data_IF_021058551315
#
_entry.id   IF_021058551315
#
_cell.length_a   1.000
_cell.length_b   1.000
_cell.length_c   1.000
_cell.angle_alpha   90.00
_cell.angle_beta   90.00
_cell.angle_gamma   90.00
#
_symmetry.space_group_name_H-M   'P 1'
#
loop_
_entity.id
_entity.type
_entity.pdbx_description
1 polymer ?
#
# COMPACT_ATOMS: atom_id res chain seq x y z
N UNK A 1 31.93 -12.57 -66.82
CA UNK A 1 32.70 -11.75 -65.64
C UNK A 1 31.17 -10.88 -64.71
N UNK A 2 30.42 -11.59 -64.20
CA UNK A 2 29.22 -10.90 -62.87
C UNK A 2 29.09 -11.55 -61.92
N UNK A 3 29.86 -10.51 -61.14
CA UNK A 3 30.09 -10.68 -59.37
C UNK A 3 28.67 -10.64 -58.54
N UNK A 4 28.15 -12.21 -58.21
CA UNK A 4 27.04 -12.37 -57.63
C UNK A 4 27.33 -11.46 -56.09
N UNK A 5 26.69 -10.46 -56.00
CA UNK A 5 26.72 -10.11 -54.71
C UNK A 5 26.12 -10.15 -53.43
N UNK A 6 26.50 -10.99 -52.61
CA UNK A 6 25.94 -11.95 -51.41
C UNK A 6 25.63 -10.62 -50.45
N UNK A 7 24.50 -10.10 -49.77
CA UNK A 7 24.23 -9.36 -48.93
C UNK A 7 23.80 -10.34 -47.59
N UNK A 8 25.15 -10.43 -47.08
CA UNK A 8 24.58 -10.99 -45.30
C UNK A 8 24.12 -9.86 -44.48
N UNK A 9 22.97 -10.32 -43.85
CA UNK A 9 22.30 -9.33 -43.34
C UNK A 9 22.60 -10.01 -41.61
N UNK A 10 23.50 -9.47 -41.46
CA UNK A 10 23.62 -9.57 -39.73
C UNK A 10 22.56 -9.62 -39.09
N UNK A 11 21.67 -10.11 -38.41
CA UNK A 11 21.03 -9.50 -37.66
C UNK A 11 21.44 -9.75 -36.47
N UNK A 12 21.94 -8.85 -35.64
CA UNK A 12 22.43 -8.33 -34.83
C UNK A 12 21.32 -8.54 -33.36
N UNK A 13 20.87 -9.73 -33.42
CA UNK A 13 20.19 -10.01 -31.76
C UNK A 13 21.07 -9.51 -30.82
N UNK A 14 20.98 -7.90 -30.69
CA UNK A 14 21.19 -7.62 -29.33
C UNK A 14 20.57 -7.76 -28.37
N UNK A 15 21.01 -8.75 -27.46
CA UNK A 15 20.60 -9.24 -26.40
C UNK A 15 21.00 -7.90 -25.30
N UNK A 16 19.40 -7.44 -25.13
CA UNK A 16 19.11 -5.78 -24.35
C UNK A 16 19.53 -6.53 -22.82
N UNK A 17 20.69 -6.39 -22.12
CA UNK A 17 20.62 -6.77 -21.02
C UNK A 17 20.03 -5.70 -20.01
N UNK A 18 18.79 -6.32 -19.30
CA UNK A 18 17.49 -5.58 -18.61
C UNK A 18 18.67 -4.92 -17.90
N UNK A 19 18.10 -3.72 -17.47
CA UNK A 19 18.74 -2.86 -16.31
C UNK A 19 18.49 -3.71 -14.87
N UNK A 20 19.12 -2.97 -14.00
CA UNK A 20 17.98 -3.65 -12.38
C UNK A 20 17.00 -2.93 -12.39
N UNK A 21 15.78 -4.31 -12.09
CA UNK A 21 14.15 -3.35 -11.82
C UNK A 21 14.29 -2.65 -10.54
N UNK A 22 13.51 -2.04 -10.56
CA UNK A 22 13.35 -0.75 -9.04
C UNK A 22 11.80 -0.73 -9.26
N UNK A 23 11.29 -0.35 -7.54
CA UNK A 23 10.07 -0.02 -7.15
C UNK A 23 9.95 0.51 -6.16
N UNK A 24 9.23 1.01 -6.20
CA UNK A 24 9.15 2.16 -4.84
C UNK A 24 8.14 1.77 -3.50
N UNK A 25 8.95 2.07 -2.44
CA UNK A 25 7.69 1.04 -1.29
C UNK A 25 7.24 2.96 -0.57
N UNK A 26 6.25 2.59 -0.14
CA UNK A 26 5.71 3.99 0.48
C UNK A 26 4.73 3.27 1.52
N UNK A 27 4.47 4.03 2.40
CA UNK A 27 3.40 3.49 4.13
C UNK A 27 3.05 4.62 4.58
N UNK A 28 2.17 4.63 5.58
CA UNK A 28 1.79 5.70 6.37
C UNK A 28 1.86 7.10 6.30
N UNK A 29 0.79 7.11 5.31
CA UNK A 29 0.84 8.82 4.84
C UNK A 29 -0.01 9.44 5.80
N UNK A 30 -0.69 9.20 6.63
CA UNK A 30 -1.61 9.63 7.60
C UNK A 30 -2.17 10.96 6.91
N UNK A 31 -3.34 11.25 6.08
CA UNK A 31 -3.52 12.00 5.68
C UNK A 31 -4.38 13.18 6.84
N UNK A 32 -3.79 13.87 8.04
CA UNK A 32 -4.66 15.15 8.20
C UNK A 32 -5.86 16.26 7.49
N UNK A 33 -7.14 15.60 7.49
CA UNK A 33 -7.23 16.49 6.40
C UNK A 33 -7.91 18.16 6.52
N UNK A 34 -7.54 18.14 8.16
CA UNK A 34 -8.12 19.30 8.98
C UNK A 34 -6.86 19.81 9.64
N UNK A 35 -5.58 19.60 8.90
CA UNK A 35 -4.72 20.47 8.90
C UNK A 35 -4.59 21.94 8.41
N UNK A 36 -4.51 22.87 9.36
CA UNK A 36 -4.26 24.62 8.69
C UNK A 36 -3.15 25.29 9.47
N UNK A 37 -2.25 26.28 8.70
CA UNK A 37 -1.36 27.16 9.41
C UNK A 37 -2.61 28.42 10.44
N UNK A 38 -2.30 27.93 11.78
CA UNK A 38 -3.26 28.58 12.38
C UNK A 38 -2.66 29.44 13.28
N UNK A 39 -3.03 31.08 13.97
CA UNK A 39 -2.52 31.44 15.12
C UNK A 39 -2.55 31.01 15.83
N UNK A 40 -3.75 30.01 16.62
CA UNK A 40 -4.04 29.63 17.51
C UNK A 40 -3.38 27.88 17.47
N UNK A 41 -2.83 27.73 18.63
CA UNK A 41 -1.42 26.54 18.81
C UNK A 41 -2.43 24.97 18.61
N UNK A 42 -3.34 25.26 19.34
CA UNK A 42 -4.97 24.13 19.59
C UNK A 42 -5.70 23.73 18.11
N UNK A 43 -5.42 24.76 17.13
CA UNK A 43 -6.08 24.54 15.92
C UNK A 43 -5.39 24.52 15.00
N UNK A 44 -4.41 23.97 14.85
CA UNK A 44 -3.24 23.77 13.65
C UNK A 44 -3.80 22.10 13.31
N UNK A 45 -4.15 21.45 14.09
CA UNK A 45 -4.05 19.58 13.48
C UNK A 45 -5.20 19.15 14.49
N UNK A 46 -6.07 18.18 14.37
CA UNK A 46 -6.46 16.99 15.32
C UNK A 46 -5.59 16.06 15.79
N UNK A 47 -5.14 15.86 14.80
CA UNK A 47 -3.98 14.98 15.16
C UNK A 47 -3.35 15.11 16.18
N UNK A 48 -2.82 16.18 16.68
CA UNK A 48 -1.70 16.74 18.03
C UNK A 48 -2.52 16.43 19.68
N UNK A 49 -3.78 16.11 19.09
CA UNK A 49 -4.80 15.99 20.75
C UNK A 49 -4.34 17.14 21.25
N UNK A 50 -4.12 17.29 22.18
CA UNK A 50 -3.79 18.52 23.05
C UNK A 50 -2.42 18.98 22.94
N UNK A 51 -2.23 18.99 22.49
CA UNK A 51 -0.35 19.77 22.31
C UNK A 51 -0.93 20.66 21.46
N UNK A 52 0.85 21.56 21.76
CA UNK A 52 0.18 23.07 21.28
C UNK A 52 1.40 23.11 20.24
N UNK A 53 0.60 23.19 19.30
CA UNK A 53 1.44 23.10 17.67
C UNK A 53 1.88 24.83 17.32
N UNK A 54 2.98 25.62 17.86
CA UNK A 54 3.21 26.57 17.42
C UNK A 54 4.30 26.86 16.14
N UNK A 55 4.31 27.80 15.41
CA UNK A 55 4.95 28.51 14.36
C UNK A 55 4.60 27.27 12.99
N UNK A 56 3.53 26.55 13.35
CA UNK A 56 2.95 25.22 11.79
C UNK A 56 3.52 25.92 10.76
N UNK A 57 4.17 25.37 9.52
CA UNK A 57 4.60 25.29 8.31
C UNK A 57 3.64 24.47 7.46
N UNK A 58 3.94 25.40 6.59
CA UNK A 58 2.73 24.60 4.82
C UNK A 58 2.46 23.85 5.11
N UNK A 59 4.35 22.84 5.06
CA UNK A 59 4.53 21.71 4.85
C UNK A 59 4.49 20.40 6.36
N UNK A 60 3.74 20.67 7.15
CA UNK A 60 3.56 20.12 8.00
C UNK A 60 4.07 20.58 9.62
N UNK A 61 3.82 19.69 10.70
CA UNK A 61 4.88 19.73 11.70
C UNK A 61 4.90 18.57 12.44
N UNK A 62 5.87 18.35 13.15
CA UNK A 62 6.34 16.87 13.72
C UNK A 62 5.25 16.55 14.90
N UNK A 63 4.30 17.15 15.34
CA UNK A 63 2.97 17.12 16.31
C UNK A 63 2.22 16.66 15.54
N UNK A 64 1.76 16.65 14.43
CA UNK A 64 0.97 16.52 13.35
C UNK A 64 1.20 15.33 12.20
N UNK A 65 -0.15 14.66 12.35
CA UNK A 65 -0.07 13.87 10.63
C UNK A 65 0.34 14.55 9.34
N UNK A 66 0.12 14.18 8.43
CA UNK A 66 0.79 14.62 6.85
C UNK A 66 -0.58 15.56 6.34
N UNK A 67 -0.23 16.94 6.68
CA UNK A 67 -0.91 18.40 5.43
C UNK A 67 -1.33 17.24 3.97
N UNK A 68 -1.96 17.64 3.41
CA UNK A 68 -2.38 17.46 2.02
C UNK A 68 -1.28 17.42 0.90
N UNK A 69 -0.66 18.73 1.38
CA UNK A 69 0.29 19.09 0.60
C UNK A 69 2.13 18.44 0.98
N UNK A 70 1.98 17.78 1.98
CA UNK A 70 3.34 17.08 2.00
C UNK A 70 2.73 15.71 1.07
N UNK A 71 1.53 15.03 1.58
CA UNK A 71 1.18 13.55 0.70
C UNK A 71 1.78 14.16 -0.92
N UNK A 72 1.14 15.12 -1.47
CA UNK A 72 1.13 15.46 -2.85
C UNK A 72 2.80 15.94 -3.23
N UNK A 73 3.01 16.64 -2.29
CA UNK A 73 5.21 16.65 -2.58
C UNK A 73 5.88 15.27 -2.46
N UNK A 74 5.09 14.22 -1.59
CA UNK A 74 5.73 13.28 -1.91
C UNK A 74 5.81 12.43 -2.74
N UNK A 75 4.23 12.11 -3.14
CA UNK A 75 4.05 10.96 -4.77
C UNK A 75 4.62 12.35 -5.95
N UNK A 76 4.52 13.14 -6.28
CA UNK A 76 5.57 14.15 -7.45
C UNK A 76 6.78 13.97 -7.23
N UNK A 77 7.77 13.43 -5.68
CA UNK A 77 8.88 13.67 -5.80
C UNK A 77 9.41 12.25 -5.95
N UNK A 78 8.29 11.44 -5.85
CA UNK A 78 8.74 10.38 -6.27
C UNK A 78 8.75 10.27 -8.36
N UNK A 79 7.62 10.67 -8.17
CA UNK A 79 7.55 10.69 -10.01
C UNK A 79 8.90 11.48 -10.54
N UNK A 80 9.61 12.72 -10.14
CA UNK A 80 10.52 13.11 -10.52
C UNK A 80 11.94 12.17 -10.66
N UNK A 81 11.89 11.01 -9.13
CA UNK A 81 13.03 10.65 -9.41
C UNK A 81 13.45 9.18 -9.75
N UNK A 82 12.15 8.58 -9.85
CA UNK A 82 11.53 7.52 -10.87
C UNK A 82 10.42 7.13 -11.37
N UNK A 83 10.24 7.78 -12.54
CA UNK A 83 8.32 8.12 -13.35
C UNK A 83 7.86 6.51 -13.63
N UNK A 84 9.20 5.72 -13.83
CA UNK A 84 8.53 4.48 -14.51
C UNK A 84 9.07 3.04 -13.69
N UNK A 85 8.66 3.46 -12.48
CA UNK A 85 9.14 2.13 -11.72
C UNK A 85 8.37 1.04 -12.22
N UNK A 86 8.59 -0.35 -11.88
CA UNK A 86 8.56 -1.69 -12.38
C UNK A 86 6.94 -2.31 -11.44
N UNK A 87 6.47 -1.51 -10.22
CA UNK A 87 5.51 -1.49 -9.16
C UNK A 87 5.65 -0.61 -8.40
N UNK A 88 4.69 -0.25 -7.58
CA UNK A 88 4.80 0.34 -5.71
C UNK A 88 4.02 -0.46 -5.11
N UNK A 89 4.95 -0.85 -3.54
CA UNK A 89 4.46 -1.10 -2.72
C UNK A 89 3.59 -0.16 -1.82
N UNK A 90 2.30 -0.01 -1.34
CA UNK A 90 1.97 0.28 -0.35
C UNK A 90 1.16 0.14 0.47
N UNK A 91 1.90 0.37 1.60
CA UNK A 91 1.23 -0.49 3.18
C UNK A 91 0.79 0.20 3.83
N UNK A 92 -0.41 0.90 3.37
CA UNK A 92 -1.73 1.50 3.83
C UNK A 92 -1.15 2.47 5.24
N UNK A 93 -2.13 2.54 6.16
CA UNK A 93 -2.02 3.65 7.03
C UNK A 93 -2.71 5.00 6.58
N UNK A 94 -3.55 5.21 6.00
CA UNK A 94 -3.98 6.61 5.26
C UNK A 94 -4.42 7.25 6.14
N UNK A 95 -5.14 7.53 7.52
CA UNK A 95 -6.32 8.55 7.76
C UNK A 95 -5.15 8.91 9.43
N UNK A 96 -6.11 9.69 9.89
CA UNK A 96 -5.09 10.53 11.27
C UNK A 96 -5.38 9.99 12.47
N UNK A 97 -4.91 10.25 13.19
CA UNK A 97 -4.13 9.88 14.90
C UNK A 97 -5.32 10.68 15.82
N UNK A 98 -6.62 10.57 15.16
CA UNK A 98 -8.20 11.19 15.65
C UNK A 98 -8.74 9.66 16.92
N UNK A 99 -9.59 10.23 17.58
CA UNK A 99 -10.58 9.16 18.27
C UNK A 99 -11.70 8.66 17.31
N UNK A 100 -11.71 7.46 17.20
CA UNK A 100 -12.78 7.06 16.43
C UNK A 100 -14.33 8.35 16.18
N UNK A 101 -14.50 8.77 17.74
CA UNK A 101 -15.75 9.47 17.43
C UNK A 101 -15.54 10.91 16.14
N UNK A 102 -14.48 10.93 15.69
CA UNK A 102 -13.97 12.06 15.04
C UNK A 102 -14.02 11.38 14.10
N UNK A 103 -13.60 10.34 13.24
CA UNK A 103 -13.53 9.65 12.11
C UNK A 103 -14.20 8.32 11.76
N UNK A 104 -15.71 8.86 11.18
CA UNK A 104 -16.47 7.76 10.83
C UNK A 104 -16.01 7.13 9.54
N UNK A 105 -16.53 5.90 9.01
CA UNK A 105 -15.92 4.87 8.40
C UNK A 105 -16.22 5.80 6.80
N UNK A 106 -16.70 6.46 6.79
CA UNK A 106 -17.22 7.18 5.40
C UNK A 106 -15.93 7.81 5.08
N UNK A 107 -15.58 9.10 5.82
CA UNK A 107 -14.52 9.53 6.33
C UNK A 107 -12.84 8.73 5.95
N UNK A 108 -13.25 7.77 6.31
CA UNK A 108 -11.97 6.73 6.40
C UNK A 108 -11.86 6.09 4.76
N UNK A 109 -13.19 5.62 4.75
CA UNK A 109 -13.22 5.96 2.65
C UNK A 109 -12.92 6.58 1.56
N UNK A 110 -13.61 7.68 1.69
CA UNK A 110 -13.06 9.31 1.31
C UNK A 110 -11.71 9.27 1.65
N UNK A 111 -10.76 9.34 2.66
CA UNK A 111 -9.59 9.71 2.54
C UNK A 111 -8.53 8.37 1.67
N UNK A 112 -8.73 7.12 1.83
CA UNK A 112 -8.25 6.15 1.09
C UNK A 112 -8.87 6.37 -0.28
N UNK A 113 -9.72 6.88 -1.14
CA UNK A 113 -10.00 7.07 -2.42
C UNK A 113 -8.92 8.02 -2.93
N UNK A 114 -9.56 8.85 -2.02
CA UNK A 114 -8.34 10.19 -2.49
C UNK A 114 -6.92 10.49 -2.50
N UNK A 115 -6.56 9.34 -1.81
CA UNK A 115 -4.66 8.76 -1.84
C UNK A 115 -4.72 7.69 -2.99
N UNK A 116 -5.36 6.81 -2.73
CA UNK A 116 -5.91 5.70 -4.35
C UNK A 116 -5.79 6.81 -5.10
N UNK A 117 -6.51 7.99 -5.13
CA UNK A 117 -6.63 8.73 -6.90
C UNK A 117 -5.42 9.36 -7.32
N UNK A 118 -4.80 9.91 -5.87
CA UNK A 118 -3.51 10.73 -6.42
C UNK A 118 -2.23 9.86 -6.64
N UNK A 119 -2.49 8.33 -6.51
CA UNK A 119 -1.16 7.56 -6.53
C UNK A 119 -2.00 7.28 -8.23
N UNK A 120 -3.02 7.18 -8.68
CA UNK A 120 -3.15 6.69 -10.08
C UNK A 120 -3.53 8.05 -10.80
N UNK A 121 -2.89 9.12 -10.25
CA UNK A 121 -2.79 10.73 -11.40
C UNK A 121 -1.80 10.07 -11.81
N UNK A 122 -0.87 10.33 -10.77
CA UNK A 122 0.78 10.53 -10.47
C UNK A 122 1.53 9.38 -11.45
N UNK A 123 1.00 7.90 -11.09
CA UNK A 123 1.66 6.84 -11.80
C UNK A 123 0.87 6.03 -12.48
N UNK A 124 0.05 6.77 -13.43
CA UNK A 124 -0.87 5.86 -14.83
C UNK A 124 -0.48 4.81 -15.13
N UNK A 125 -1.18 3.55 -15.01
CA UNK A 125 -0.38 2.22 -15.64
C UNK A 125 0.72 1.57 -14.77
N UNK A 126 0.80 2.18 -13.83
CA UNK A 126 1.61 1.47 -12.71
C UNK A 126 1.20 0.65 -11.95
N UNK A 127 1.41 -0.90 -11.65
CA UNK A 127 0.83 -1.71 -10.57
C UNK A 127 1.15 -1.39 -9.28
N UNK A 128 0.02 -1.35 -8.76
CA UNK A 128 -0.03 -0.81 -7.01
C UNK A 128 -0.14 -2.42 -6.22
N UNK A 129 0.58 -2.58 -5.46
CA UNK A 129 0.38 -4.16 -4.64
C UNK A 129 -0.01 -3.52 -3.18
N UNK A 130 -1.23 -2.53 -3.09
CA UNK A 130 -1.58 -2.22 -1.74
C UNK A 130 -2.18 -2.99 -0.61
N UNK A 131 -1.17 -2.96 0.82
CA UNK A 131 -2.13 -3.09 1.88
C UNK A 131 -2.94 -2.44 2.65
N UNK A 132 -4.05 -2.62 3.40
CA UNK A 132 -4.88 -2.03 4.76
C UNK A 132 -3.43 -1.74 5.80
N UNK A 133 -3.44 -0.73 6.50
CA UNK A 133 -2.72 -0.45 7.85
C UNK A 133 -3.89 -0.66 8.38
N UNK A 134 -3.61 -0.51 9.63
CA UNK A 134 -4.52 -0.61 11.08
C UNK A 134 -5.94 0.45 11.17
N UNK A 135 -4.94 1.77 10.96
CA UNK A 135 -5.47 3.32 10.64
C UNK A 135 -6.56 2.79 9.89
N UNK A 136 -6.90 2.48 8.75
CA UNK A 136 -7.77 2.22 7.07
C UNK A 136 -9.11 1.32 7.73
N UNK A 137 -9.25 1.60 9.22
CA UNK A 137 -10.56 1.07 9.27
C UNK A 137 -11.43 2.18 10.52
N UNK A 138 -12.45 1.50 10.14
CA UNK A 138 -13.40 2.45 11.77
C UNK A 138 -14.35 1.06 12.47
N UNK A 139 -14.17 1.07 13.96
CA UNK A 139 -13.39 1.93 14.04
C UNK A 139 -12.07 1.32 13.92
N UNK A 140 -10.74 2.14 14.44
CA UNK A 140 -9.47 1.96 14.29
C UNK A 140 -8.73 0.62 14.57
N UNK A 141 -8.11 -0.09 13.74
CA UNK A 141 -7.76 -1.19 15.03
C UNK A 141 -8.82 -2.67 14.44
N UNK A 142 -9.88 -2.41 14.08
CA UNK A 142 -10.45 -3.91 14.68
C UNK A 142 -11.54 -4.58 13.33
N UNK A 143 -10.18 -4.91 12.64
CA UNK A 143 -10.46 -5.85 11.45
C UNK A 143 -10.74 -6.88 12.01
N UNK A 144 -11.68 -7.26 10.90
CA UNK A 144 -12.77 -8.41 11.30
C UNK A 144 -12.29 -9.64 10.50
N UNK A 145 -12.09 -10.51 10.89
CA UNK A 145 -11.95 -12.10 10.04
C UNK A 145 -13.05 -12.52 9.06
N UNK A 146 -13.24 -11.44 8.02
CA UNK A 146 -14.71 -11.83 7.14
C UNK A 146 -14.89 -10.30 6.59
N UNK A 147 -15.80 -10.63 5.47
CA UNK A 147 -15.78 -9.84 4.59
C UNK A 147 -16.64 -8.74 5.35
N UNK A 148 -16.78 -7.80 5.30
CA UNK A 148 -17.12 -6.31 5.20
C UNK A 148 -16.98 -4.84 4.39
N UNK A 149 -17.76 -3.70 4.84
CA UNK A 149 -18.06 -2.93 3.61
C UNK A 149 -17.11 -2.23 3.27
N UNK A 150 -16.14 -1.83 4.08
CA UNK A 150 -14.55 -1.37 3.64
C UNK A 150 -13.95 -2.48 3.06
N UNK A 151 -13.42 -3.59 3.08
CA UNK A 151 -12.91 -4.59 2.61
C UNK A 151 -13.63 -4.36 1.23
N UNK A 152 -14.86 -4.31 0.66
CA UNK A 152 -15.52 -4.71 -0.82
C UNK A 152 -15.73 -2.93 -1.25
N UNK A 153 -15.73 -1.99 -0.39
CA UNK A 153 -15.68 -0.52 -1.44
C UNK A 153 -13.88 -0.47 -1.60
N UNK A 154 -13.01 -0.91 -0.65
CA UNK A 154 -11.38 -0.73 -0.92
C UNK A 154 -11.36 -1.58 -2.21
N UNK A 155 -11.70 -2.83 -2.30
CA UNK A 155 -11.55 -3.59 -3.27
C UNK A 155 -11.76 -2.88 -4.75
N UNK A 156 -13.19 -2.78 -4.80
CA UNK A 156 -13.02 -1.80 -5.91
C UNK A 156 -12.52 -0.29 -6.39
N UNK A 157 -11.92 0.42 -5.49
CA UNK A 157 -10.81 1.62 -5.35
C UNK A 157 -9.83 1.05 -6.25
N UNK A 158 -9.03 -0.42 -5.33
CA UNK A 158 -8.19 -0.89 -6.38
C UNK A 158 -7.90 -2.20 -7.21
N UNK A 159 -9.74 -2.00 -7.72
CA UNK A 159 -9.75 -3.21 -8.29
C UNK A 159 -8.77 -2.94 -9.73
N UNK A 160 -8.55 -1.85 -10.37
CA UNK A 160 -7.38 -1.53 -11.51
C UNK A 160 -6.24 -2.30 -11.43
N UNK A 161 -5.74 -2.03 -10.04
CA UNK A 161 -4.57 -2.75 -9.72
C UNK A 161 -4.45 -4.41 -9.01
N UNK A 162 -5.70 -5.14 -8.73
CA UNK A 162 -6.15 -6.04 -8.87
C UNK A 162 -6.60 -7.24 -9.63
N UNK A 163 -5.53 -8.58 -10.20
CA UNK A 163 -6.06 -9.49 -10.78
C UNK A 163 -7.72 -10.06 -10.44
N UNK A 164 -8.46 -10.81 -11.05
CA UNK A 164 -10.07 -11.22 -10.91
C UNK A 164 -9.60 -12.44 -9.48
N UNK A 165 -8.52 -12.86 -9.50
CA UNK A 165 -8.43 -13.94 -8.55
C UNK A 165 -8.18 -13.69 -7.03
N UNK A 166 -7.75 -12.16 -7.09
CA UNK A 166 -7.45 -11.61 -6.22
C UNK A 166 -8.41 -10.54 -5.31
N UNK A 167 -9.01 -10.34 -6.01
CA UNK A 167 -10.57 -10.03 -5.24
C UNK A 167 -11.59 -10.32 -4.76
N UNK A 168 -11.77 -12.02 -4.29
CA UNK A 168 -12.59 -12.66 -3.84
C UNK A 168 -11.85 -12.67 -2.69
N UNK A 169 -10.22 -12.86 -2.41
CA UNK A 169 -9.53 -13.10 -1.22
C UNK A 169 -9.54 -11.16 -0.29
N UNK A 170 -9.61 -10.79 -0.87
CA UNK A 170 -9.35 -9.60 -0.97
C UNK A 170 -10.78 -9.06 -0.11
N UNK A 171 -11.97 -9.36 -1.18
CA UNK A 171 -13.16 -8.91 -0.31
C UNK A 171 -13.37 -9.49 1.26
N UNK A 172 -12.56 -10.78 1.42
CA UNK A 172 -13.31 -11.98 2.18
C UNK A 172 -12.00 -11.09 3.74
N UNK A 173 -10.73 -10.95 3.37
CA UNK A 173 -10.17 -11.28 4.67
C UNK A 173 -9.02 -9.59 4.15
N UNK A 174 -9.23 -9.03 3.09
CA UNK A 174 -7.93 -7.80 2.78
C UNK A 174 -6.70 -8.23 2.63
N UNK A 175 -6.86 -9.62 2.16
CA UNK A 175 -5.07 -9.93 1.83
C UNK A 175 -5.46 -10.61 0.28
N UNK A 176 -4.61 -11.04 -0.51
CA UNK A 176 -4.47 -11.29 -1.45
C UNK A 176 -3.11 -12.13 -2.14
N UNK A 177 -2.68 -12.68 -3.21
CA UNK A 177 -1.40 -12.64 -3.88
C UNK A 177 -1.26 -12.37 -5.48
N UNK A 178 -0.30 -12.25 -6.23
CA UNK A 178 0.10 -11.48 -7.40
C UNK A 178 1.11 -11.91 -8.14
N UNK A 179 1.20 -12.11 -9.51
CA UNK A 179 2.54 -12.93 -9.91
C UNK A 179 3.37 -11.06 -10.26
N UNK A 180 3.81 -11.48 -10.10
CA UNK A 180 5.44 -10.17 -10.82
C UNK A 180 5.17 -10.63 -12.42
N UNK A 181 5.27 -9.92 -13.15
CA UNK A 181 4.96 -10.00 -14.65
C UNK A 181 5.70 -9.66 -15.09
N UNK A 182 6.96 -9.86 -14.95
CA UNK A 182 8.44 -9.20 -15.57
C UNK A 182 9.90 -10.06 -16.29
N UNK A 183 10.27 -9.42 -16.98
CA UNK A 183 11.91 -10.10 -17.50
C UNK A 183 12.75 -11.09 -16.81
N UNK A 184 12.20 -10.61 -15.47
CA UNK A 184 13.41 -10.94 -14.85
C UNK A 184 13.24 -12.30 -14.17
N UNK A 185 11.79 -13.21 -14.56
CA UNK A 185 11.81 -14.42 -13.44
C UNK A 185 10.42 -14.19 -13.19
N UNK A 186 10.49 -15.87 -12.56
CA UNK A 186 8.87 -16.00 -11.44
C UNK A 186 9.12 -15.62 -10.13
N UNK A 187 8.21 -14.40 -10.56
CA UNK A 187 7.99 -13.64 -8.80
C UNK A 187 6.36 -13.51 -7.89
N UNK A 188 6.08 -13.46 -7.16
CA UNK A 188 5.18 -13.07 -6.55
C UNK A 188 5.51 -12.26 -5.41
N UNK A 189 3.90 -11.43 -5.23
CA UNK A 189 3.95 -10.67 -4.25
C UNK A 189 2.69 -11.16 -3.56
N UNK A 190 2.84 -11.26 -2.05
CA UNK A 190 2.03 -11.49 -1.03
C UNK A 190 1.69 -10.42 -0.21
N UNK A 191 0.22 -9.72 -0.20
CA UNK A 191 -0.11 -8.79 0.45
C UNK A 191 -0.68 -10.05 1.71
N UNK A 192 -0.59 -9.41 2.64
CA UNK A 192 -1.13 -9.82 3.77
C UNK A 192 -1.81 -8.67 4.52
N UNK A 193 -3.14 -9.02 5.41
CA UNK A 193 -3.48 -8.22 6.73
C UNK A 193 -3.28 -8.40 7.63
N UNK A 194 -1.89 -7.91 8.22
CA UNK A 194 -1.42 -8.55 9.88
C UNK A 194 -1.89 -7.57 10.63
N UNK A 195 -2.39 -6.38 10.39
CA UNK A 195 -4.03 -6.59 11.34
C UNK A 195 -5.08 -6.84 11.96
N UNK A 196 -5.47 -8.18 11.56
CA UNK A 196 -5.87 -9.21 11.96
C UNK A 196 -5.06 -9.87 13.50
N UNK A 197 -3.96 -9.72 13.17
CA UNK A 197 -2.70 -9.96 14.43
C UNK A 197 -2.37 -8.97 15.78
N UNK A 198 -3.05 -7.95 15.41
CA UNK A 198 -2.45 -7.05 16.45
C UNK A 198 -3.22 -6.86 17.56
N UNK A 199 -2.51 -6.60 18.15
CA UNK A 199 -3.03 -7.02 19.92
C UNK A 199 -4.09 -5.99 20.34
N UNK A 200 -4.43 -4.86 19.85
CA UNK A 200 -5.60 -3.84 19.76
C UNK A 200 -6.40 -4.74 18.60
N UNK A 201 -6.94 -5.60 18.43
CA UNK A 201 -7.93 -6.13 17.36
C UNK A 201 -8.73 -6.61 18.58
N UNK A 202 -9.56 -6.77 19.26
CA UNK A 202 -10.43 -6.93 19.85
C UNK A 202 -11.82 -8.09 19.31
N UNK A 203 -11.57 -8.28 17.73
CA UNK A 203 -12.40 -8.78 16.92
C UNK A 203 -11.46 -10.55 16.50
N UNK A 204 -10.58 -10.90 16.84
CA UNK A 204 -9.21 -11.51 16.25
C UNK A 204 -8.57 -12.40 17.55
N UNK A 205 -9.04 -11.71 18.53
CA UNK A 205 -8.30 -11.97 20.24
C UNK A 205 -8.10 -13.53 20.43
N UNK A 206 -9.11 -14.24 19.94
CA UNK A 206 -9.22 -15.33 20.69
C UNK A 206 -8.96 -16.27 19.51
N UNK A 207 -8.80 -15.87 18.08
CA UNK A 207 -8.66 -16.71 17.05
C UNK A 207 -7.38 -17.01 16.53
N UNK A 208 -7.15 -18.57 16.60
CA UNK A 208 -5.93 -19.09 16.29
C UNK A 208 -5.42 -18.50 15.20
N UNK A 209 -6.29 -18.46 13.78
CA UNK A 209 -6.12 -18.20 12.36
C UNK A 209 -6.89 -17.65 12.10
N UNK A 210 -6.89 -16.03 12.44
CA UNK A 210 -8.09 -15.23 11.73
C UNK A 210 -7.86 -14.66 10.27
N UNK A 211 -9.28 -15.54 9.44
CA UNK A 211 -9.53 -15.35 8.14
C UNK A 211 -8.52 -16.76 7.23
N UNK A 212 -8.03 -17.57 8.00
CA UNK A 212 -7.79 -18.64 7.74
C UNK A 212 -5.91 -18.51 6.92
N UNK A 213 -5.73 -16.99 7.14
CA UNK A 213 -4.69 -16.22 6.40
C UNK A 213 -3.48 -16.83 6.63
N UNK A 214 -2.99 -17.31 7.69
CA UNK A 214 -1.76 -18.44 7.58
C UNK A 214 -1.49 -19.74 6.97
N UNK A 215 -3.06 -20.39 7.00
CA UNK A 215 -3.30 -21.80 6.66
C UNK A 215 -3.24 -21.42 4.47
N UNK A 216 -3.99 -20.23 4.23
CA UNK A 216 -3.40 -19.64 3.10
C UNK A 216 -2.24 -19.58 2.68
N UNK A 217 -1.32 -18.76 3.45
CA UNK A 217 -0.35 -18.65 3.40
C UNK A 217 0.80 -19.57 2.93
N UNK A 218 0.43 -20.79 3.31
CA UNK A 218 1.07 -21.89 3.71
C UNK A 218 1.04 -22.61 2.38
N UNK A 219 -0.33 -22.54 1.76
CA UNK A 219 -1.01 -22.83 0.56
C UNK A 219 -0.06 -22.15 -0.57
N UNK A 220 -0.40 -21.01 -0.59
CA UNK A 220 0.70 -19.84 -1.74
C UNK A 220 2.36 -20.23 -1.76
N UNK A 221 2.86 -20.06 -0.54
CA UNK A 221 4.14 -20.28 -0.39
C UNK A 221 4.87 -21.37 -0.89
N UNK A 222 3.64 -22.72 -0.83
CA UNK A 222 3.95 -24.51 -1.02
C UNK A 222 4.03 -24.12 -2.60
N UNK A 223 2.86 -23.46 -3.31
CA UNK A 223 2.53 -23.44 -4.52
C UNK A 223 3.80 -22.50 -5.76
N UNK A 224 4.72 -21.76 -4.64
CA UNK A 224 5.48 -20.47 -5.37
C UNK A 224 6.44 -21.49 -5.47
N UNK A 225 7.37 -22.53 -4.49
CA UNK A 225 7.59 -23.10 -3.92
C UNK A 225 7.83 -24.34 -5.31
N UNK A 226 6.98 -25.41 -5.56
CA UNK A 226 6.71 -26.12 -6.15
C UNK A 226 6.86 -25.21 -8.34
N UNK A 227 6.38 -23.81 -8.18
CA UNK A 227 6.67 -22.95 -9.59
C UNK A 227 7.33 -22.42 -9.53
N UNK A 228 9.03 -22.62 -8.49
CA UNK A 228 10.06 -21.99 -8.72
C UNK A 228 9.88 -20.54 -8.98
N UNK A 229 9.08 -19.62 -8.03
CA UNK A 229 8.72 -18.34 -7.91
C UNK A 229 9.44 -17.79 -6.39
N UNK A 230 10.03 -16.38 -6.77
CA UNK A 230 10.60 -16.17 -5.63
C UNK A 230 9.53 -15.22 -4.95
N UNK A 231 9.09 -15.57 -3.68
CA UNK A 231 8.54 -14.39 -3.00
C UNK A 231 8.44 -12.97 -2.16
N UNK A 232 8.05 -11.85 -2.18
CA UNK A 232 8.00 -10.76 -1.48
C UNK A 232 6.64 -10.52 -0.90
N UNK A 233 6.95 -10.72 0.62
CA UNK A 233 5.87 -10.15 1.83
C UNK A 233 5.71 -8.54 2.37
N UNK A 234 5.25 -7.45 1.50
CA UNK A 234 4.79 -6.45 2.12
C UNK A 234 4.03 -6.66 3.58
N UNK A 235 3.86 -6.07 4.42
CA UNK A 235 3.07 -5.77 5.41
C UNK A 235 2.83 -5.07 6.09
N UNK A 236 1.67 -4.00 6.53
CA UNK A 236 1.32 -2.84 7.44
C UNK A 236 2.03 -2.92 8.91
N UNK A 237 1.93 -4.28 9.55
CA UNK A 237 2.14 -4.21 10.91
C UNK A 237 3.38 -5.29 10.94
N UNK A 238 4.74 -4.60 11.30
CA UNK A 238 5.86 -5.82 11.45
C UNK A 238 5.62 -6.34 12.63
N UNK A 239 5.65 -8.34 12.50
CA UNK A 239 5.60 -9.01 13.28
C UNK A 239 6.58 -8.90 15.00
N UNK A 240 7.20 -8.07 14.97
CA UNK A 240 8.16 -7.28 16.05
C UNK A 240 6.99 -6.34 16.68
N UNK A 241 6.75 -7.02 18.27
CA UNK A 241 6.52 -5.76 19.56
C UNK A 241 7.50 -4.92 19.35
N UNK A 242 7.43 -3.54 19.22
CA UNK A 242 8.74 -2.65 19.57
C UNK A 242 7.82 -2.21 21.15
N UNK A 243 8.73 -2.56 21.60
CA UNK A 243 8.49 -1.99 23.45
C UNK A 243 8.80 -0.68 23.29
N UNK A 244 7.46 0.32 22.99
CA UNK A 244 7.35 1.34 23.23
C UNK A 244 7.58 1.80 25.11
N UNK A 245 9.01 2.40 25.12
CA UNK A 245 9.19 2.93 26.40
C UNK A 245 8.26 4.11 26.43
#
# INVERSE_FOLDING_TARGET
MSLLKLLIFLAQCGVAKAGPGKFWHISDLHLDPDYKVSADPLQVCPSAGSQLVSNAGPWGDYLCDSPWVLINSSVYAMKEIEPEPDFILWTGDDTPHVPNEKLGEAAVLKIVERLTKLIREVFPGTKVYAALGNHDFHPKNQFPAGSNNIYNQVAELWRPWLNNESIAPFKEGAFYSEKLLGQSGAGRIVVLNTNLYYSSNEQTASMVDPGQQFQWLEDVLTNASQAGEMVRSPASSPSLSGVAS
#
